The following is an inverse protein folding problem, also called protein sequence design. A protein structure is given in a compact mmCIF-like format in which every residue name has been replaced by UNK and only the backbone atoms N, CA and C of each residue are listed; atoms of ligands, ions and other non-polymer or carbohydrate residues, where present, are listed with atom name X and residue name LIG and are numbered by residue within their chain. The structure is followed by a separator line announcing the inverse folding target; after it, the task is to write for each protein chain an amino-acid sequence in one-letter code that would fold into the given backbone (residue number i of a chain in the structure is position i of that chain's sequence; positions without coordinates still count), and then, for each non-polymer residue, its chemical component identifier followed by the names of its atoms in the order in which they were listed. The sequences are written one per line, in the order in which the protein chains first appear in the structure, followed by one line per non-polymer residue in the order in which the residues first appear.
data_IF_134428873957
#
_entry.id   IF_134428873957
#
_cell.length_a   1.000
_cell.length_b   1.000
_cell.length_c   1.000
_cell.angle_alpha   90.00
_cell.angle_beta   90.00
_cell.angle_gamma   90.00
#
_symmetry.space_group_name_H-M   'P 1'
#
loop_
_entity.id
_entity.type
_entity.pdbx_description
1 polymer ?
#
# COMPACT_ATOMS: atom_id res chain seq x y z
N UNK A 1 -4.70 18.67 7.92
CA UNK A 1 -5.25 17.85 7.50
C UNK A 1 -5.32 16.81 8.48
N UNK A 2 -6.25 15.88 8.92
CA UNK A 2 -6.75 14.96 9.49
C UNK A 2 -7.06 13.34 8.58
N UNK A 3 -6.72 12.39 9.73
CA UNK A 3 -7.33 11.36 9.55
C UNK A 3 -8.15 10.03 10.67
N UNK A 4 -9.01 9.79 10.23
CA UNK A 4 -9.96 8.82 11.00
C UNK A 4 -9.59 7.52 10.83
N UNK A 5 -8.96 6.49 11.50
CA UNK A 5 -8.42 5.28 11.20
C UNK A 5 -9.80 4.31 11.43
N UNK A 6 -9.84 3.04 10.97
CA UNK A 6 -10.96 2.24 11.31
C UNK A 6 -11.63 1.99 13.12
N UNK A 7 -10.88 2.29 13.57
CA UNK A 7 -10.77 1.87 14.63
C UNK A 7 -12.02 3.51 15.44
N UNK A 8 -11.73 4.49 14.41
CA UNK A 8 -11.94 5.82 14.52
C UNK A 8 -11.72 6.55 15.55
N UNK A 9 -10.18 6.29 16.05
CA UNK A 9 -9.25 7.29 16.20
C UNK A 9 -8.91 8.49 15.35
N UNK A 10 -8.74 9.35 15.72
CA UNK A 10 -8.16 10.35 14.53
C UNK A 10 -6.67 10.69 14.90
N UNK A 11 -5.48 10.74 13.90
CA UNK A 11 -4.17 11.24 13.68
C UNK A 11 -3.96 12.28 13.14
N UNK A 12 -3.10 13.00 12.93
CA UNK A 12 -2.27 14.20 12.59
C UNK A 12 -1.08 13.84 11.75
N UNK A 13 -1.37 13.47 10.12
CA UNK A 13 -0.09 13.23 9.74
C UNK A 13 1.31 14.29 10.34
N UNK A 14 1.98 13.64 10.11
CA UNK A 14 3.57 14.45 10.45
C UNK A 14 4.24 15.02 9.33
N UNK A 15 3.84 14.28 8.27
CA UNK A 15 4.15 15.27 6.95
C UNK A 15 3.73 13.96 5.35
N UNK A 16 4.39 14.41 4.59
CA UNK A 16 4.47 13.80 3.39
C UNK A 16 5.98 13.19 3.13
N UNK A 17 6.26 11.66 2.61
CA UNK A 17 7.41 11.47 1.85
C UNK A 17 6.66 11.34 0.45
N UNK A 18 7.62 12.22 -0.10
CA UNK A 18 6.97 12.65 -2.24
C UNK A 18 8.14 11.31 -2.85
N UNK A 19 7.87 10.98 -3.42
CA UNK A 19 8.32 10.03 -5.03
C UNK A 19 9.37 9.56 -3.98
N UNK A 20 8.54 8.40 -3.46
CA UNK A 20 9.11 7.08 -2.96
C UNK A 20 9.43 6.31 -3.73
N UNK A 21 10.28 5.54 -4.06
CA UNK A 21 10.24 4.33 -5.12
C UNK A 21 9.94 2.73 -4.37
N UNK A 22 8.74 2.59 -4.68
CA UNK A 22 8.52 1.55 -4.49
C UNK A 22 8.63 0.14 -4.92
N UNK A 23 9.09 -1.13 -4.21
CA UNK A 23 9.38 -2.59 -4.95
C UNK A 23 8.98 -3.24 -5.15
N UNK A 24 7.72 -3.97 -5.86
CA UNK A 24 6.73 -4.87 -5.54
C UNK A 24 7.07 -6.13 -7.14
N UNK A 25 7.68 -6.92 -6.19
CA UNK A 25 8.81 -8.08 -6.67
C UNK A 25 9.92 -7.65 -7.86
N UNK A 26 9.45 -7.46 -9.09
CA UNK A 26 10.57 -7.29 -10.08
C UNK A 26 10.41 -5.51 -10.37
N UNK A 27 9.23 -4.98 -10.20
CA UNK A 27 9.05 -3.87 -10.79
C UNK A 27 9.09 -2.52 -9.36
N UNK A 28 9.24 -1.66 -9.89
CA UNK A 28 9.69 -0.19 -9.09
C UNK A 28 8.41 1.22 -9.36
N UNK A 29 7.64 1.44 -8.46
CA UNK A 29 6.71 2.44 -8.83
C UNK A 29 7.29 3.41 -7.48
N UNK A 30 6.88 5.27 -8.04
CA UNK A 30 7.01 6.04 -7.73
C UNK A 30 5.98 6.16 -6.93
N UNK A 31 5.68 6.37 -5.58
CA UNK A 31 4.79 6.82 -4.89
C UNK A 31 4.91 7.81 -3.88
N UNK A 32 3.91 8.77 -3.55
CA UNK A 32 4.01 9.33 -2.26
C UNK A 32 3.35 8.67 -0.79
N UNK A 33 3.79 9.09 0.37
CA UNK A 33 2.96 8.34 1.94
C UNK A 33 2.78 9.13 2.50
N UNK A 34 1.98 9.33 3.46
CA UNK A 34 1.68 9.97 4.39
C UNK A 34 2.15 9.14 5.72
N UNK A 35 2.75 10.25 6.41
CA UNK A 35 3.76 9.62 7.85
C UNK A 35 2.70 9.72 8.70
N UNK A 36 2.37 9.34 9.61
CA UNK A 36 1.59 8.92 10.53
C UNK A 36 2.30 8.53 11.65
N UNK A 37 2.02 9.37 13.07
CA UNK A 37 2.91 8.72 14.02
C UNK A 37 1.84 7.56 15.10
N UNK A 38 2.27 6.51 14.79
CA UNK A 38 1.46 5.50 15.34
C UNK A 38 2.17 4.19 16.06
N UNK A 39 1.56 3.30 17.03
CA UNK A 39 1.59 2.27 17.59
C UNK A 39 2.11 0.93 16.29
N UNK A 40 3.15 1.52 15.20
CA UNK A 40 3.04 0.39 14.25
C UNK A 40 3.17 -0.91 14.44
N UNK A 41 2.25 -2.26 14.11
CA UNK A 41 2.68 -3.28 14.12
C UNK A 41 3.91 -3.60 13.20
N UNK A 42 5.73 -3.81 13.81
CA UNK A 42 6.11 -3.92 13.38
C UNK A 42 6.42 -5.29 11.96
N UNK A 43 5.18 -6.07 11.91
CA UNK A 43 4.96 -7.05 11.19
C UNK A 43 4.51 -6.30 9.48
N UNK A 44 3.49 -5.01 9.73
CA UNK A 44 2.90 -4.31 8.86
C UNK A 44 3.50 -2.84 9.02
N UNK A 45 4.76 -2.60 8.30
CA UNK A 45 4.93 -1.42 8.79
C UNK A 45 4.72 -0.48 6.96
N UNK A 46 3.61 -0.76 6.47
CA UNK A 46 2.95 -0.27 5.10
C UNK A 46 1.67 -0.33 4.64
N UNK A 47 0.99 0.52 4.47
CA UNK A 47 -0.02 0.62 4.21
C UNK A 47 -0.16 1.13 2.84
N UNK A 48 -0.89 0.20 1.72
CA UNK A 48 -1.10 0.40 0.34
C UNK A 48 -2.32 0.74 0.17
N UNK A 49 -2.74 2.63 -0.16
CA UNK A 49 -3.63 2.92 -0.44
C UNK A 49 -4.86 2.34 -1.91
N UNK A 50 -5.68 2.38 -2.22
CA UNK A 50 -6.57 2.17 -3.16
C UNK A 50 -5.81 3.20 -4.12
N UNK A 51 -5.38 4.01 -3.98
CA UNK A 51 -4.83 4.83 -4.77
C UNK A 51 -3.43 4.20 -5.57
N UNK A 52 -2.50 3.57 -4.66
CA UNK A 52 -1.09 2.26 -5.57
C UNK A 52 -1.92 1.87 -5.74
N UNK A 53 -3.11 1.10 -5.27
CA UNK A 53 -3.63 -0.37 -5.93
C UNK A 53 -3.86 -0.29 -7.58
N UNK A 54 -4.67 0.71 -7.43
CA UNK A 54 -5.15 1.04 -8.92
C UNK A 54 -3.74 1.81 -10.19
N UNK A 55 -2.86 2.04 -9.62
CA UNK A 55 -1.97 2.33 -10.32
C UNK A 55 -0.93 0.70 -10.78
N UNK A 56 -0.63 0.04 -9.97
CA UNK A 56 -0.43 -1.38 -10.43
C UNK A 56 -1.30 -2.28 -11.08
N UNK A 57 -2.49 -1.45 -11.21
CA UNK A 57 -3.75 -2.26 -11.96
C UNK A 57 -4.01 -3.86 -10.88
N UNK A 58 -4.23 -3.87 -9.40
CA UNK A 58 -4.09 -4.94 -8.52
C UNK A 58 -5.47 -5.61 -9.15
N UNK A 59 -5.30 -6.87 -8.98
CA UNK A 59 -6.33 -7.51 -8.87
C UNK A 59 -6.15 -8.33 -7.51
N UNK A 60 -7.68 -8.54 -6.78
CA UNK A 60 -7.31 -9.46 -5.13
C UNK A 60 -8.03 -10.10 -5.48
N UNK A 61 -7.94 -11.46 -5.53
CA UNK A 61 -8.22 -12.42 -5.02
C UNK A 61 -9.01 -12.90 -3.06
N UNK A 62 -9.67 -12.00 -2.87
CA UNK A 62 -10.08 -12.51 -1.40
C UNK A 62 -10.38 -13.68 -0.97
N UNK A 63 -10.68 -14.66 -1.29
CA UNK A 63 -11.09 -16.40 -1.08
C UNK A 63 -9.83 -17.10 -1.37
N UNK A 64 -8.97 -16.97 -2.40
CA UNK A 64 -7.60 -17.68 -2.99
C UNK A 64 -6.74 -17.04 -2.04
N UNK A 65 -6.79 -15.69 -1.30
CA UNK A 65 -5.30 -15.09 -0.51
C UNK A 65 -4.73 -14.72 -1.87
N UNK A 66 -4.97 -14.23 -2.61
CA UNK A 66 -3.78 -13.80 -3.24
C UNK A 66 -3.95 -12.48 -4.12
N UNK A 67 -2.50 -11.87 -4.32
CA UNK A 67 -2.55 -10.60 -4.74
C UNK A 67 -2.08 -10.92 -5.89
N UNK A 68 -2.59 -10.49 -7.31
CA UNK A 68 -2.04 -9.82 -8.54
C UNK A 68 -1.73 -8.70 -9.21
N UNK A 69 -0.24 -8.23 -9.33
CA UNK A 69 0.08 -7.26 -9.73
C UNK A 69 -0.04 -6.85 -11.31
N UNK A 70 -0.15 -5.99 -11.93
CA UNK A 70 0.07 -6.37 -13.62
C UNK A 70 0.67 -4.80 -14.29
N UNK A 71 1.55 -5.14 -14.96
CA UNK A 71 2.58 -3.43 -15.48
C UNK A 71 2.70 -4.56 -16.92
N UNK A 72 2.03 -3.53 -17.53
CA UNK A 72 2.09 -3.65 -19.17
C UNK A 72 1.39 -4.56 -19.38
N UNK A 73 2.30 -5.90 -20.22
CA UNK A 73 1.72 -7.24 -20.29
C UNK A 73 2.39 -8.62 -19.53
N UNK A 74 3.05 -8.05 -18.44
CA UNK A 74 3.45 -8.92 -17.22
C UNK A 74 2.65 -8.57 -16.04
N UNK A 75 2.48 -10.01 -14.92
CA UNK A 75 1.50 -9.91 -14.27
C UNK A 75 2.45 -10.82 -12.89
N UNK A 76 2.50 -10.32 -11.81
CA UNK A 76 2.80 -10.85 -10.64
C UNK A 76 2.13 -11.48 -9.44
N UNK A 77 1.49 -12.25 -8.76
CA UNK A 77 0.70 -13.04 -8.19
C UNK A 77 1.29 -13.50 -6.90
N UNK A 78 1.18 -12.58 -5.98
CA UNK A 78 1.59 -13.06 -4.26
C UNK A 78 0.60 -13.68 -3.66
N UNK A 79 0.64 -14.85 -2.84
CA UNK A 79 0.43 -15.24 -1.70
C UNK A 79 0.19 -14.28 -0.50
N UNK A 80 -0.99 -14.44 0.06
CA UNK A 80 -0.94 -13.59 1.71
C UNK A 80 -0.91 -14.52 2.52
N UNK A 81 -0.80 -15.74 2.46
CA UNK A 81 -0.63 -16.66 3.41
C UNK A 81 0.40 -17.28 4.22
#
# INVERSE_FOLDING_TARGET
MTLELADRSITHPKGVAEDVFVKVGKFHFPTDFMIVDFEADPRVPLILGRSFLRTVRALIDVYGEEITVKVNDESITFNLN
#
